data_IF_431952189239
#
_entry.id   IF_431952189239
#
_cell.length_a   1.000
_cell.length_b   1.000
_cell.length_c   1.000
_cell.angle_alpha   90.00
_cell.angle_beta   90.00
_cell.angle_gamma   90.00
#
_symmetry.space_group_name_H-M   'P 1'
#
loop_
_entity.id
_entity.type
_entity.pdbx_description
1 polymer ?
#
# COMPACT_ATOMS: atom_id res chain seq x y z
N UNK A 1 -12.87 20.71 -28.69
CA UNK A 1 -13.46 20.98 -27.20
C UNK A 1 -12.01 20.81 -26.64
N UNK A 2 -11.54 20.96 -26.01
CA UNK A 2 -9.88 20.74 -25.28
C UNK A 2 -9.65 21.52 -23.89
N UNK A 3 -10.71 20.69 -22.90
CA UNK A 3 -10.77 20.75 -21.67
C UNK A 3 -9.63 20.33 -20.95
N UNK A 4 -8.38 20.27 -20.99
CA UNK A 4 -7.69 19.38 -20.03
C UNK A 4 -7.61 20.55 -18.86
N UNK A 5 -8.26 20.62 -18.06
CA UNK A 5 -7.73 21.21 -16.85
C UNK A 5 -7.10 20.05 -15.81
N UNK A 6 -5.94 19.93 -16.49
CA UNK A 6 -5.19 18.91 -15.86
C UNK A 6 -4.80 19.87 -14.37
N UNK A 7 -4.93 19.47 -13.37
CA UNK A 7 -4.82 20.16 -12.05
C UNK A 7 -3.26 19.86 -11.71
N UNK A 8 -2.20 20.87 -11.76
CA UNK A 8 -0.95 21.39 -11.59
C UNK A 8 -0.49 20.83 -10.61
N UNK A 9 -1.54 20.92 -9.44
CA UNK A 9 -1.02 20.71 -8.04
C UNK A 9 -1.10 19.42 -7.20
N UNK A 10 -1.36 18.48 -7.55
CA UNK A 10 -1.71 17.16 -7.31
C UNK A 10 -0.29 16.28 -6.59
N UNK A 11 0.22 16.00 -5.73
CA UNK A 11 1.53 15.66 -5.58
C UNK A 11 1.95 14.18 -6.24
N UNK A 12 2.89 13.60 -6.41
CA UNK A 12 3.32 12.85 -7.06
C UNK A 12 2.99 11.53 -6.61
N UNK A 13 1.60 11.13 -6.94
CA UNK A 13 1.33 9.62 -6.21
C UNK A 13 0.91 8.93 -7.36
N UNK A 14 0.79 7.25 -7.40
CA UNK A 14 0.56 6.70 -7.96
C UNK A 14 -0.11 5.39 -7.13
N UNK A 15 -1.98 5.45 -7.45
CA UNK A 15 -2.59 4.43 -7.12
C UNK A 15 -2.70 3.03 -7.49
N UNK A 16 -2.06 2.88 -8.74
CA UNK A 16 -1.88 2.01 -9.51
C UNK A 16 -0.77 1.35 -8.35
N UNK A 17 0.51 1.81 -8.15
CA UNK A 17 1.89 1.38 -7.55
C UNK A 17 1.88 1.14 -6.44
N UNK A 18 0.54 1.91 -5.72
CA UNK A 18 0.13 1.21 -3.79
C UNK A 18 -0.66 0.10 -3.92
N UNK A 19 -1.41 0.07 -4.89
CA UNK A 19 -2.40 -1.49 -5.38
C UNK A 19 -1.29 -2.43 -5.25
N UNK A 20 -0.70 -2.27 -6.28
CA UNK A 20 0.43 -3.51 -6.61
C UNK A 20 1.13 -3.63 -5.45
N UNK A 21 1.81 -2.74 -4.72
CA UNK A 21 2.67 -2.82 -3.57
C UNK A 21 1.79 -3.97 -2.34
N UNK A 22 0.38 -3.50 -2.29
CA UNK A 22 -0.63 -4.31 -1.29
C UNK A 22 -1.10 -5.63 -1.54
N UNK A 23 -1.30 -5.53 -2.78
CA UNK A 23 -1.17 -6.96 -3.67
C UNK A 23 -0.25 -7.84 -3.29
N UNK A 24 0.77 -7.44 -3.97
CA UNK A 24 2.13 -8.15 -3.72
C UNK A 24 2.69 -8.93 -2.07
N UNK A 25 2.20 -7.65 -1.10
CA UNK A 25 2.23 -8.04 0.15
C UNK A 25 1.21 -9.09 0.75
N UNK A 26 0.23 -9.32 -0.30
CA UNK A 26 -1.07 -10.41 0.36
C UNK A 26 -0.94 -11.87 -0.49
N UNK A 27 0.41 -11.87 -1.83
CA UNK A 27 0.47 -12.73 -2.66
C UNK A 27 2.09 -13.58 -1.60
N UNK A 28 2.52 -13.03 -0.99
CA UNK A 28 4.08 -13.60 -0.36
C UNK A 28 4.75 -12.97 1.01
N UNK A 29 4.45 -13.73 2.09
CA UNK A 29 5.03 -13.39 2.74
C UNK A 29 6.78 -12.59 2.77
N UNK A 30 7.60 -12.81 1.87
CA UNK A 30 8.63 -12.25 1.49
C UNK A 30 8.24 -10.86 1.20
N UNK A 31 7.15 -10.93 0.38
CA UNK A 31 7.05 -9.05 -0.16
C UNK A 31 6.47 -8.27 0.96
N UNK A 32 5.99 -8.96 1.65
CA UNK A 32 5.24 -7.93 2.87
C UNK A 32 7.13 -7.40 3.89
N UNK A 33 8.04 -8.42 4.36
CA UNK A 33 8.85 -7.95 4.90
C UNK A 33 9.96 -7.11 4.06
N UNK A 34 9.93 -7.51 2.44
CA UNK A 34 10.82 -6.45 2.14
C UNK A 34 10.02 -4.92 2.28
N UNK A 35 8.74 -4.98 1.73
CA UNK A 35 7.89 -4.21 1.67
C UNK A 35 7.38 -2.80 3.04
N UNK A 36 7.88 -3.21 4.34
CA UNK A 36 8.09 -2.85 5.43
C UNK A 36 9.20 -2.45 5.79
N UNK A 37 10.53 -2.98 5.52
CA UNK A 37 11.95 -2.26 5.36
C UNK A 37 12.27 -0.88 4.58
N UNK A 38 11.26 -0.86 3.21
CA UNK A 38 11.50 0.23 2.70
C UNK A 38 10.17 1.32 2.74
N UNK A 39 9.15 0.91 2.89
CA UNK A 39 8.10 1.76 2.76
C UNK A 39 7.22 2.18 4.61
N UNK A 40 6.51 2.93 4.63
CA UNK A 40 6.07 3.69 6.31
C UNK A 40 4.55 3.64 5.36
N UNK A 41 3.36 3.40 6.72
CA UNK A 41 2.12 3.60 6.11
C UNK A 41 1.55 5.18 6.13
N UNK A 42 2.72 5.73 6.37
CA UNK A 42 2.01 7.19 6.03
C UNK A 42 2.63 7.97 4.54
N UNK A 43 3.09 6.89 3.38
CA UNK A 43 3.89 7.42 2.38
C UNK A 43 2.55 6.92 1.18
N UNK A 44 1.57 6.48 1.59
CA UNK A 44 0.29 6.47 0.68
C UNK A 44 -0.16 7.03 0.92
N UNK A 45 -0.83 7.75 0.26
CA UNK A 45 -1.65 9.17 -0.70
C UNK A 45 -3.30 8.67 -0.50
N UNK A 46 -3.66 7.19 -0.25
CA UNK A 46 -4.64 7.16 0.13
C UNK A 46 -4.72 6.58 1.40
N UNK A 47 -5.67 7.19 2.46
CA UNK A 47 -5.65 6.49 4.06
C UNK A 47 -5.52 5.18 4.15
N UNK A 48 -6.67 4.57 3.22
CA UNK A 48 -7.40 3.52 2.94
C UNK A 48 -6.18 2.13 2.84
N UNK A 49 -5.17 2.50 1.94
CA UNK A 49 -4.06 1.74 1.67
C UNK A 49 -2.94 2.15 2.51
N UNK A 50 -2.72 3.28 3.45
CA UNK A 50 -1.74 3.03 4.57
C UNK A 50 -2.40 2.69 5.54
N UNK A 51 -3.64 2.38 5.98
CA UNK A 51 -4.50 1.43 7.16
C UNK A 51 -3.93 0.05 6.92
N UNK A 52 -4.16 -0.52 5.69
CA UNK A 52 -4.41 -1.64 4.92
C UNK A 52 -3.00 -2.19 5.00
N UNK A 53 -2.07 -1.45 4.87
CA UNK A 53 -0.34 -1.78 5.33
C UNK A 53 0.19 -1.95 6.26
N UNK A 54 -0.69 -1.26 7.44
CA UNK A 54 -0.64 -0.73 8.97
C UNK A 54 -0.87 -2.39 9.10
N UNK A 55 -2.63 -2.77 9.10
CA UNK A 55 -2.66 -4.03 9.26
C UNK A 55 -1.79 -5.87 8.74
N UNK A 56 -1.50 -5.23 7.66
CA UNK A 56 0.00 -6.22 7.30
C UNK A 56 1.05 -6.71 7.99
N UNK A 57 1.35 -4.78 8.72
CA UNK A 57 2.35 -4.95 9.40
C UNK A 57 2.27 -5.67 10.45
N UNK A 58 1.02 -5.20 11.01
CA UNK A 58 0.81 -5.78 12.55
C UNK A 58 0.67 -7.21 12.85
N UNK A 59 0.00 -7.68 11.38
CA UNK A 59 -0.22 -9.80 11.63
C UNK A 59 0.98 -10.14 11.26
N UNK A 60 1.91 -9.70 10.29
CA UNK A 60 3.26 -9.92 10.03
C UNK A 60 3.93 -9.62 11.18
N UNK A 61 4.28 -8.78 12.41
CA UNK A 61 4.77 -8.76 13.28
C UNK A 61 4.21 -9.70 14.64
N UNK A 62 3.09 -9.81 14.64
CA UNK A 62 2.77 -11.17 15.23
C UNK A 62 2.71 -13.04 14.92
N UNK A 63 3.55 -12.58 13.58
CA UNK A 63 3.32 -14.07 12.79
C UNK A 63 2.68 -14.64 11.95
N UNK A 64 1.45 -14.00 12.12
CA UNK A 64 0.45 -14.51 11.57
C UNK A 64 0.24 -14.40 10.06
N UNK A 65 -0.44 -15.32 9.09
CA UNK A 65 -0.33 -14.99 7.74
C UNK A 65 -1.37 -13.22 7.62
N UNK A 66 -0.58 -12.87 5.98
CA UNK A 66 -0.87 -11.58 5.71
C UNK A 66 -1.69 -11.94 4.46
N UNK A 67 -3.24 -12.04 4.84
CA UNK A 67 -4.21 -12.49 3.67
C UNK A 67 -5.40 -11.85 3.44
N UNK A 68 -6.53 -11.83 2.30
CA UNK A 68 -7.33 -11.40 2.33
C UNK A 68 -8.63 -11.59 3.54
N UNK A 69 -8.12 -12.71 4.56
CA UNK A 69 -8.95 -13.26 5.15
C UNK A 69 -8.81 -12.48 6.53
N UNK A 70 -7.31 -12.56 6.75
CA UNK A 70 -6.76 -12.24 8.18
C UNK A 70 -6.76 -10.15 8.21
N UNK A 71 -6.13 -9.51 7.00
CA UNK A 71 -6.19 -8.19 6.86
C UNK A 71 -7.37 -7.18 7.19
#
# INVERSE_FOLDING_TARGET
>A
MADNNQLLNVQPHSEEAELAVLGSMLSSKEAVSKSIQWLTPDVFYKDAHGKIFSAMELLFDKGEPVDTVSV
#
